data_IF_406610560590
#
_entry.id   IF_406610560590
#
_cell.length_a   1.000
_cell.length_b   1.000
_cell.length_c   1.000
_cell.angle_alpha   90.00
_cell.angle_beta   90.00
_cell.angle_gamma   90.00
#
_symmetry.space_group_name_H-M   'P 1'
#
loop_
_entity.id
_entity.type
_entity.pdbx_description
1 polymer ?
#
# COMPACT_ATOMS: atom_id res chain seq x y z
N UNK A 1 -84.96 32.44 47.94
CA UNK A 1 -84.08 33.01 46.66
C UNK A 1 -82.73 31.93 47.04
N UNK A 2 -82.15 30.92 46.62
CA UNK A 2 -81.18 30.45 46.99
C UNK A 2 -80.47 30.22 45.86
N UNK A 3 -78.97 31.17 45.82
CA UNK A 3 -78.49 31.53 43.92
C UNK A 3 -77.00 30.46 45.05
N UNK A 4 -76.71 28.83 43.99
CA UNK A 4 -75.67 28.31 44.57
C UNK A 4 -74.40 28.64 44.04
N UNK A 5 -73.99 29.21 44.73
CA UNK A 5 -72.58 29.60 44.94
C UNK A 5 -71.31 28.26 44.76
N UNK A 6 -71.67 27.61 43.67
CA UNK A 6 -70.31 26.99 43.41
C UNK A 6 -69.06 27.22 42.52
N UNK A 7 -68.44 28.34 43.16
CA UNK A 7 -67.92 29.43 42.08
C UNK A 7 -65.88 29.02 42.69
N UNK A 8 -65.71 27.99 42.55
CA UNK A 8 -64.76 27.33 42.56
C UNK A 8 -63.82 28.40 41.80
N UNK A 9 -62.69 28.75 41.67
CA UNK A 9 -62.07 29.63 40.88
C UNK A 9 -61.27 28.98 39.76
N UNK A 10 -61.61 29.67 38.63
CA UNK A 10 -60.77 28.99 37.33
C UNK A 10 -59.72 29.70 37.29
N UNK A 11 -58.55 28.36 36.67
CA UNK A 11 -57.12 29.24 36.44
C UNK A 11 -57.05 28.55 35.33
N UNK A 12 -55.72 29.95 34.51
CA UNK A 12 -55.28 29.31 33.22
C UNK A 12 -54.82 28.55 33.16
N UNK A 13 -54.62 27.83 32.68
CA UNK A 13 -54.14 26.20 31.95
C UNK A 13 -52.56 26.53 31.58
N UNK A 14 -51.89 27.95 30.96
CA UNK A 14 -50.86 28.02 31.01
C UNK A 14 -49.54 28.66 32.17
N UNK A 15 -50.47 29.68 32.88
CA UNK A 15 -50.08 30.39 33.57
C UNK A 15 -50.54 30.37 34.94
N UNK A 16 -51.69 29.57 35.36
CA UNK A 16 -51.71 29.65 36.87
C UNK A 16 -52.63 30.90 37.16
N UNK A 17 -52.78 31.95 36.13
CA UNK A 17 -53.68 33.03 36.69
C UNK A 17 -54.95 32.76 36.98
N UNK A 18 -55.53 33.27 38.12
CA UNK A 18 -57.21 32.77 38.47
C UNK A 18 -57.89 33.88 37.26
N UNK A 19 -58.93 33.48 36.95
CA UNK A 19 -59.79 33.99 35.75
C UNK A 19 -61.05 34.45 36.53
N UNK A 20 -61.74 35.65 36.13
CA UNK A 20 -63.35 35.94 36.92
C UNK A 20 -63.86 35.79 35.95
N UNK A 21 -65.12 34.61 35.85
CA UNK A 21 -65.96 34.64 34.24
C UNK A 21 -67.20 34.87 35.14
N UNK A 22 -68.09 35.98 34.94
CA UNK A 22 -69.63 35.89 35.71
C UNK A 22 -69.95 35.97 34.41
N UNK A 23 -70.78 34.95 34.13
CA UNK A 23 -71.31 34.87 32.66
C UNK A 23 -72.42 33.20 32.79
N UNK A 24 -73.38 32.97 31.31
CA UNK A 24 -73.71 31.70 31.49
C UNK A 24 -73.26 31.49 29.83
N UNK A 25 -72.42 30.09 29.71
CA UNK A 25 -71.77 30.10 28.65
C UNK A 25 -70.51 29.05 28.85
N UNK A 26 -69.50 29.00 27.84
CA UNK A 26 -68.36 28.22 27.70
C UNK A 26 -67.22 28.73 28.32
N UNK A 27 -66.89 28.32 29.30
CA UNK A 27 -65.83 28.49 30.67
C UNK A 27 -64.65 28.70 30.07
N UNK A 28 -63.90 29.88 30.01
CA UNK A 28 -62.59 30.15 29.20
C UNK A 28 -61.37 29.90 30.13
N UNK A 29 -60.65 28.77 29.28
CA UNK A 29 -59.67 27.80 29.74
C UNK A 29 -58.15 29.14 30.22
N UNK A 30 -58.17 29.86 29.17
CA UNK A 30 -56.92 31.15 29.26
C UNK A 30 -57.24 32.18 29.50
N UNK A 31 -56.35 33.06 30.48
CA UNK A 31 -56.52 34.42 30.40
C UNK A 31 -56.02 35.29 28.91
N UNK A 32 -55.71 35.26 28.51
CA UNK A 32 -55.43 35.75 27.19
C UNK A 32 -55.28 34.75 26.38
N UNK A 33 -55.56 35.70 24.99
CA UNK A 33 -54.70 34.87 23.37
C UNK A 33 -53.14 34.32 23.44
N UNK A 34 -52.65 35.04 24.38
CA UNK A 34 -51.03 35.06 24.46
C UNK A 34 -50.71 33.70 25.49
N UNK A 35 -51.72 33.14 26.55
CA UNK A 35 -51.02 32.08 26.90
C UNK A 35 -51.69 31.05 26.42
N UNK A 36 -53.38 31.16 25.37
CA UNK A 36 -53.60 30.41 24.55
C UNK A 36 -52.57 30.03 23.20
N UNK A 37 -52.02 30.57 22.84
CA UNK A 37 -50.65 30.75 21.42
C UNK A 37 -49.38 29.99 21.93
N UNK A 38 -48.81 30.73 23.75
CA UNK A 38 -48.01 29.79 24.23
C UNK A 38 -48.32 28.76 24.77
N UNK A 39 -49.63 27.98 25.13
CA UNK A 39 -49.89 26.54 25.22
C UNK A 39 -50.02 25.63 23.76
N UNK A 40 -50.23 26.45 22.45
CA UNK A 40 -50.42 25.85 21.35
C UNK A 40 -48.95 25.18 21.13
N UNK A 41 -47.70 26.76 21.43
CA UNK A 41 -46.58 25.97 20.69
C UNK A 41 -46.04 25.15 21.75
N UNK A 42 -46.24 25.26 23.14
CA UNK A 42 -45.37 23.99 24.12
C UNK A 42 -46.22 22.60 23.40
N UNK A 43 -47.65 22.85 23.50
CA UNK A 43 -47.90 21.39 22.40
C UNK A 43 -47.49 21.00 21.27
N UNK A 44 -46.93 21.92 20.52
CA UNK A 44 -46.40 21.95 19.48
C UNK A 44 -45.11 21.16 19.60
N UNK A 45 -44.18 21.86 19.71
CA UNK A 45 -42.86 21.16 20.59
C UNK A 45 -43.05 20.33 20.88
N UNK A 46 -43.82 19.71 21.83
CA UNK A 46 -43.64 18.46 22.30
C UNK A 46 -44.00 17.27 21.55
N UNK A 47 -45.38 17.65 20.31
CA UNK A 47 -45.21 16.60 19.14
C UNK A 47 -43.97 16.54 18.54
N UNK A 48 -43.55 17.86 18.40
CA UNK A 48 -42.15 17.63 17.34
C UNK A 48 -41.04 16.99 18.09
N UNK A 49 -40.81 16.18 18.86
CA UNK A 49 -39.89 16.15 19.89
C UNK A 49 -38.77 17.59 20.27
N UNK A 50 -39.48 18.18 20.55
CA UNK A 50 -38.43 19.41 20.46
C UNK A 50 -38.43 19.98 22.28
N UNK A 51 -39.52 20.00 22.66
CA UNK A 51 -39.69 19.68 24.44
C UNK A 51 -38.67 18.57 24.78
N UNK A 52 -38.01 19.00 25.91
CA UNK A 52 -37.06 18.26 26.72
C UNK A 52 -37.84 17.32 27.54
N UNK A 53 -38.14 16.25 27.00
CA UNK A 53 -39.53 15.23 27.84
C UNK A 53 -38.73 14.93 29.70
N UNK A 54 -37.29 14.86 29.50
CA UNK A 54 -36.49 14.00 30.65
C UNK A 54 -35.13 14.67 30.56
N UNK A 55 -35.33 15.52 31.78
CA UNK A 55 -33.89 15.68 32.42
C UNK A 55 -32.72 14.99 33.61
N UNK A 56 -32.32 14.04 32.42
CA UNK A 56 -31.79 13.11 32.59
C UNK A 56 -29.85 13.40 33.09
N UNK A 57 -29.99 13.72 34.55
CA UNK A 57 -28.22 13.64 34.82
C UNK A 57 -27.21 13.15 34.52
N UNK A 58 -26.57 12.97 32.93
CA UNK A 58 -25.21 12.30 32.65
C UNK A 58 -24.07 13.26 33.43
N UNK A 59 -23.56 12.35 34.26
CA UNK A 59 -22.58 12.14 35.08
C UNK A 59 -21.23 12.06 33.79
N UNK A 60 -20.30 12.93 33.85
CA UNK A 60 -19.32 13.09 32.62
C UNK A 60 -18.22 12.81 33.51
N UNK A 61 -17.86 11.59 33.16
CA UNK A 61 -16.03 11.50 33.98
C UNK A 61 -15.18 12.07 33.34
N UNK A 62 -14.58 13.02 33.96
CA UNK A 62 -13.76 13.81 33.92
C UNK A 62 -12.26 13.20 33.41
N UNK A 63 -11.53 13.15 32.42
CA UNK A 63 -10.66 12.32 32.26
C UNK A 63 -9.40 12.83 33.42
N UNK A 64 -8.92 12.50 34.04
CA UNK A 64 -7.59 13.02 35.06
C UNK A 64 -6.62 13.05 34.25
N UNK A 65 -5.65 13.95 34.17
CA UNK A 65 -4.43 13.46 33.19
C UNK A 65 -3.27 12.27 34.31
N UNK A 66 -2.74 11.39 33.43
CA UNK A 66 -1.99 10.45 34.04
C UNK A 66 -0.98 11.17 34.84
N UNK A 67 -0.78 10.55 35.75
CA UNK A 67 0.86 10.71 36.30
C UNK A 67 1.88 10.02 35.71
N UNK A 68 3.16 10.58 36.29
CA UNK A 68 4.16 9.83 35.82
C UNK A 68 4.36 8.26 36.46
N UNK A 69 3.98 7.75 37.68
CA UNK A 69 3.58 6.56 38.15
C UNK A 69 2.67 5.98 37.35
N UNK A 70 1.24 6.32 36.66
CA UNK A 70 0.45 5.78 36.27
C UNK A 70 0.80 5.27 34.62
N UNK A 71 1.80 6.06 34.03
CA UNK A 71 2.36 6.27 33.06
C UNK A 71 3.69 5.20 32.55
N UNK A 72 4.11 5.03 34.61
CA UNK A 72 5.22 3.82 34.40
C UNK A 72 4.52 2.34 34.64
N UNK A 73 3.40 2.58 35.04
CA UNK A 73 2.61 1.35 35.78
C UNK A 73 1.67 0.85 33.94
N UNK A 74 1.49 1.67 32.84
CA UNK A 74 1.12 0.85 31.94
C UNK A 74 2.29 0.85 31.08
N UNK A 75 3.59 0.99 31.54
CA UNK A 75 4.57 0.72 30.52
C UNK A 75 5.14 -0.57 31.00
N UNK A 76 5.12 -1.18 32.04
CA UNK A 76 5.42 -2.29 32.66
C UNK A 76 5.05 -3.49 31.79
N UNK A 77 6.32 -4.90 32.14
CA UNK A 77 5.70 -5.65 31.11
C UNK A 77 5.50 -5.75 29.55
N UNK A 78 5.67 -4.69 28.68
CA UNK A 78 5.02 -4.35 27.72
C UNK A 78 6.01 -3.42 26.87
N UNK A 79 7.14 -4.48 26.72
CA UNK A 79 8.40 -3.40 25.81
C UNK A 79 7.65 -3.12 24.36
N UNK A 80 6.29 -3.33 23.43
CA UNK A 80 6.07 -2.76 22.36
C UNK A 80 5.46 -1.07 22.74
N UNK A 81 5.05 -1.18 23.75
CA UNK A 81 4.28 0.44 24.37
C UNK A 81 5.20 1.37 24.78
N UNK A 82 6.47 0.72 25.06
CA UNK A 82 7.82 1.44 24.98
C UNK A 82 8.67 1.99 24.04
N UNK A 83 8.47 0.86 22.97
CA UNK A 83 8.83 1.47 21.95
C UNK A 83 7.80 2.05 20.88
N UNK A 84 6.84 2.25 21.08
CA UNK A 84 5.78 3.13 20.60
C UNK A 84 5.98 4.60 21.18
N UNK A 85 6.01 4.67 22.63
CA UNK A 85 6.10 6.19 23.08
C UNK A 85 7.25 6.54 22.41
N UNK A 86 8.84 5.89 22.65
CA UNK A 86 9.87 6.39 22.36
C UNK A 86 9.76 6.75 20.41
N UNK A 87 9.19 6.10 19.92
CA UNK A 87 8.80 6.39 18.59
C UNK A 87 8.03 7.74 18.06
N UNK A 88 7.14 8.24 18.83
CA UNK A 88 6.30 9.13 18.97
C UNK A 88 6.97 10.29 19.59
N UNK A 89 7.70 10.43 20.15
CA UNK A 89 8.23 11.52 21.51
C UNK A 89 9.38 12.38 20.24
N UNK A 90 9.38 13.66 19.98
CA UNK A 90 10.42 14.53 19.42
C UNK A 90 11.54 14.65 20.24
N UNK A 91 12.59 13.90 19.69
CA UNK A 91 13.74 13.89 20.68
C UNK A 91 14.53 15.05 20.28
N UNK A 92 14.73 16.08 21.53
CA UNK A 92 15.99 16.82 21.41
C UNK A 92 17.64 16.24 21.20
N UNK A 93 18.90 16.47 20.90
CA UNK A 93 20.23 16.15 20.79
C UNK A 93 20.97 15.28 22.44
N UNK A 94 20.26 16.62 23.53
CA UNK A 94 20.56 16.52 24.92
C UNK A 94 19.90 15.37 25.68
N UNK A 95 18.94 14.85 25.39
CA UNK A 95 18.10 13.46 25.72
C UNK A 95 18.43 12.23 24.94
N UNK A 96 18.86 12.25 23.26
CA UNK A 96 19.36 11.21 23.37
C UNK A 96 20.42 10.98 23.94
N UNK A 97 21.88 12.00 23.74
CA UNK A 97 23.22 11.75 24.25
C UNK A 97 22.91 11.55 25.79
N UNK A 98 22.13 11.97 26.99
CA UNK A 98 21.94 11.43 28.15
C UNK A 98 21.39 10.06 27.91
N UNK A 99 20.38 9.40 27.37
CA UNK A 99 19.99 8.30 26.96
C UNK A 99 21.03 7.60 26.95
N UNK A 100 21.72 7.73 25.75
CA UNK A 100 22.53 7.13 25.49
C UNK A 100 24.22 6.48 26.34
N UNK A 101 24.33 7.91 27.22
CA UNK A 101 25.32 7.57 28.50
C UNK A 101 24.78 6.90 29.58
N UNK A 102 23.32 6.85 29.19
CA UNK A 102 22.88 5.90 31.07
C UNK A 102 22.62 4.47 30.74
N UNK A 103 22.57 4.10 29.16
CA UNK A 103 22.41 2.65 29.02
C UNK A 103 24.07 2.37 28.58
N UNK A 104 25.01 3.27 28.74
CA UNK A 104 26.57 2.08 28.39
C UNK A 104 26.90 2.61 30.20
N UNK A 105 26.14 3.64 30.88
CA UNK A 105 26.34 3.17 32.32
C UNK A 105 25.62 2.67 33.04
N UNK A 106 24.57 1.80 32.72
CA UNK A 106 23.82 0.76 33.57
C UNK A 106 24.58 -0.46 33.43
N UNK A 107 24.56 -0.88 34.88
CA UNK A 107 24.94 -1.84 35.38
C UNK A 107 24.45 -3.45 34.97
N UNK A 108 23.37 -3.04 34.12
CA UNK A 108 22.75 -4.06 33.66
C UNK A 108 23.24 -4.81 32.78
N UNK A 109 22.96 -6.35 32.68
CA UNK A 109 23.24 -7.07 31.71
C UNK A 109 23.30 -6.38 29.91
N UNK A 110 23.87 -6.35 29.35
CA UNK A 110 23.27 -5.48 28.30
C UNK A 110 22.45 -6.24 27.30
N UNK A 111 22.81 -7.79 27.89
CA UNK A 111 22.30 -8.63 26.01
C UNK A 111 20.87 -9.00 26.49
N UNK A 112 19.83 -7.59 26.13
CA UNK A 112 18.44 -8.08 25.59
C UNK A 112 18.24 -8.12 24.34
N UNK A 113 19.08 -7.96 23.29
CA UNK A 113 18.93 -8.49 22.13
C UNK A 113 20.14 -10.07 22.00
N UNK A 114 19.64 -11.52 21.81
CA UNK A 114 20.51 -12.43 21.74
C UNK A 114 21.43 -11.84 20.70
N UNK A 115 22.04 -12.85 20.51
CA UNK A 115 23.25 -12.62 18.75
C UNK A 115 22.34 -13.30 18.54
N UNK A 116 21.39 -14.20 18.11
CA UNK A 116 20.74 -14.45 16.64
C UNK A 116 19.80 -13.41 16.48
N UNK A 117 19.08 -12.19 17.59
CA UNK A 117 18.18 -11.71 17.09
C UNK A 117 18.86 -10.25 16.43
N UNK A 118 20.25 -10.14 17.06
CA UNK A 118 21.47 -9.12 16.88
C UNK A 118 22.07 -9.36 15.21
N UNK A 119 22.22 -10.42 15.24
CA UNK A 119 22.27 -11.34 13.46
C UNK A 119 21.23 -10.97 12.72
N UNK A 120 20.34 -11.39 12.90
CA UNK A 120 18.95 -11.16 12.48
C UNK A 120 18.54 -9.47 11.80
N UNK A 121 18.63 -8.86 12.55
CA UNK A 121 18.45 -7.01 12.72
C UNK A 121 19.56 -7.46 11.96
N UNK A 122 20.90 -7.20 11.76
CA UNK A 122 22.09 -6.61 11.21
C UNK A 122 22.11 -7.33 9.88
N UNK A 123 21.97 -8.59 9.89
CA UNK A 123 21.85 -9.24 8.37
C UNK A 123 20.74 -8.82 7.23
N UNK A 124 19.32 -8.18 8.09
CA UNK A 124 18.27 -7.58 7.43
C UNK A 124 18.58 -5.94 6.98
N UNK A 125 19.61 -5.22 7.82
CA UNK A 125 20.22 -4.28 7.15
C UNK A 125 21.13 -4.61 5.77
N UNK A 126 21.77 -5.49 6.14
CA UNK A 126 23.15 -6.26 4.95
C UNK A 126 22.00 -5.97 3.78
N UNK A 127 20.98 -7.09 4.10
CA UNK A 127 20.26 -7.37 2.69
C UNK A 127 19.62 -6.12 1.94
N UNK A 128 19.30 -5.35 3.07
CA UNK A 128 18.70 -3.92 2.09
C UNK A 128 19.22 -3.08 1.50
N UNK A 129 21.25 -3.01 2.05
CA UNK A 129 22.03 -2.70 1.66
C UNK A 129 21.95 -3.03 0.24
N UNK A 130 22.82 -4.53 -0.09
CA UNK A 130 22.82 -5.47 -1.03
C UNK A 130 21.53 -5.11 -1.85
N UNK A 131 20.45 -5.34 -1.62
CA UNK A 131 19.32 -5.25 -2.63
C UNK A 131 19.88 -3.67 -3.52
N UNK A 132 20.10 -2.64 -2.64
CA UNK A 132 20.56 -1.31 -3.26
C UNK A 132 21.12 -1.55 -4.33
N UNK A 133 22.19 -2.28 -4.29
CA UNK A 133 23.46 -2.28 -4.75
C UNK A 133 23.18 -3.14 -5.86
N UNK A 134 22.58 -4.16 -5.52
CA UNK A 134 21.96 -4.90 -6.91
C UNK A 134 21.04 -4.20 -7.91
N UNK A 135 20.49 -3.35 -7.33
CA UNK A 135 19.55 -2.69 -8.37
C UNK A 135 20.63 -1.53 -8.62
N UNK A 136 21.64 -0.79 -8.34
CA UNK A 136 22.45 -0.31 -8.84
C UNK A 136 23.44 -0.29 -10.27
N UNK A 137 23.91 -1.82 -9.49
CA UNK A 137 24.37 -2.91 -10.54
C UNK A 137 23.38 -3.13 -11.95
N UNK A 138 22.14 -3.17 -11.62
CA UNK A 138 21.35 -3.73 -12.72
C UNK A 138 20.79 -2.84 -14.13
N UNK A 139 20.58 -1.69 -13.47
CA UNK A 139 20.80 0.10 -14.38
C UNK A 139 22.35 -0.12 -15.06
N UNK A 140 23.31 -0.23 -14.30
CA UNK A 140 24.66 0.24 -14.65
C UNK A 140 24.64 -0.85 -16.15
N UNK A 141 24.43 -1.98 -15.51
CA UNK A 141 24.41 -2.98 -16.71
C UNK A 141 23.64 -2.74 -18.16
N UNK A 142 22.62 -2.08 -18.09
CA UNK A 142 21.29 -2.24 -18.86
C UNK A 142 21.65 -0.45 -19.64
N UNK A 143 22.19 0.00 -18.96
CA UNK A 143 22.92 1.46 -19.85
C UNK A 143 24.05 1.13 -20.83
N UNK A 144 25.57 -0.18 -19.90
CA UNK A 144 26.43 -0.73 -21.08
C UNK A 144 26.14 -1.61 -22.33
N UNK A 145 24.66 -2.14 -21.87
CA UNK A 145 23.87 -3.15 -23.15
C UNK A 145 23.58 -2.12 -23.67
N UNK A 146 22.92 -0.85 -23.76
CA UNK A 146 22.23 0.15 -24.62
C UNK A 146 23.42 0.55 -25.62
N UNK A 147 24.64 0.71 -24.77
CA UNK A 147 25.59 1.75 -25.54
C UNK A 147 26.79 0.80 -26.46
N UNK A 148 26.62 -0.49 -25.86
CA UNK A 148 27.14 -1.73 -26.65
C UNK A 148 26.49 -1.96 -27.79
N UNK A 149 25.09 -1.90 -27.44
CA UNK A 149 24.30 -2.29 -28.78
C UNK A 149 24.72 -1.19 -29.57
N UNK A 150 24.48 0.48 -29.66
CA UNK A 150 24.97 1.24 -30.53
C UNK A 150 25.99 1.34 -30.75
N UNK A 151 26.93 0.83 -30.47
CA UNK A 151 28.61 0.90 -31.02
C UNK A 151 28.31 -0.56 -31.63
N UNK A 152 28.01 -1.73 -31.71
CA UNK A 152 27.93 -2.51 -32.82
C UNK A 152 27.15 -2.21 -34.22
N UNK A 153 25.89 -1.43 -33.81
CA UNK A 153 25.33 -0.87 -35.22
C UNK A 153 25.83 0.74 -35.82
N UNK A 154 26.62 0.83 -35.52
CA UNK A 154 27.55 1.89 -35.57
C UNK A 154 28.85 1.28 -36.53
N UNK A 155 29.05 0.42 -35.65
CA UNK A 155 30.55 -0.14 -36.63
C UNK A 155 29.85 -1.16 -37.76
N UNK A 156 28.67 -1.48 -37.40
CA UNK A 156 28.29 -2.27 -38.87
C UNK A 156 27.73 -1.34 -40.04
N UNK A 157 27.83 0.03 -39.63
CA UNK A 157 27.26 1.06 -40.46
C UNK A 157 28.76 1.43 -41.21
N UNK A 158 29.79 1.85 -40.47
CA UNK A 158 31.08 1.91 -41.49
C UNK A 158 31.75 0.54 -42.12
N UNK A 159 30.92 -0.65 -41.47
CA UNK A 159 31.37 -2.26 -42.57
C UNK A 159 31.02 -2.04 -43.50
N UNK A 160 29.55 -1.60 -44.29
CA UNK A 160 29.13 -1.80 -45.29
C UNK A 160 29.81 -1.18 -45.98
N UNK A 161 30.14 -1.58 -47.28
CA UNK A 161 31.64 -0.69 -48.36
C UNK A 161 30.96 -0.03 -48.94
N UNK A 162 31.28 1.54 -49.06
CA UNK A 162 31.14 2.25 -50.53
C UNK A 162 31.42 1.31 -51.47
N UNK A 163 31.00 0.30 -52.27
CA UNK A 163 31.12 0.24 -53.60
C UNK A 163 30.53 1.22 -54.38
N UNK A 164 31.70 2.09 -54.47
CA UNK A 164 31.06 2.41 -56.02
C UNK A 164 31.33 1.20 -57.53
N UNK A 165 30.32 1.05 -58.15
CA UNK A 165 30.38 0.13 -58.73
C UNK A 165 31.57 0.54 -60.10
N UNK A 166 32.18 -0.28 -60.51
CA UNK A 166 33.52 -0.43 -61.41
C UNK A 166 32.47 -1.30 -62.55
N UNK A 167 32.74 -0.78 -63.85
CA UNK A 167 32.43 -1.72 -64.85
C UNK A 167 32.48 -2.80 -65.15
N UNK A 168 31.75 -3.91 -65.28
CA UNK A 168 31.68 -5.20 -65.38
C UNK A 168 32.16 -6.26 -66.67
N UNK A 169 33.26 -7.00 -66.10
CA UNK A 169 33.89 -7.66 -67.24
C UNK A 169 32.67 -8.57 -68.28
N UNK A 170 32.79 -8.75 -69.22
CA UNK A 170 32.15 -9.45 -69.62
C UNK A 170 33.19 -10.61 -70.27
N UNK A 171 32.84 -12.23 -69.73
CA UNK A 171 32.94 -13.54 -69.89
C UNK A 171 31.85 -14.39 -69.98
N UNK A 172 31.53 -15.03 -71.33
CA UNK A 172 31.07 -16.48 -71.87
C UNK A 172 30.42 -17.28 -71.29
N UNK A 173 28.99 -17.52 -71.87
CA UNK A 173 28.00 -18.74 -71.36
C UNK A 173 28.99 -20.24 -71.36
N UNK A 174 28.38 -20.69 -70.12
CA UNK A 174 29.08 -21.94 -70.29
C UNK A 174 27.52 -22.81 -70.52
N UNK A 175 27.21 -23.98 -71.15
CA UNK A 175 26.18 -24.71 -71.35
C UNK A 175 25.98 -25.61 -69.82
N UNK A 176 25.37 -25.29 -69.28
CA UNK A 176 25.10 -26.56 -67.94
C UNK A 176 24.40 -27.72 -68.64
N UNK A 177 24.95 -29.15 -67.95
CA UNK A 177 24.76 -30.25 -68.34
C UNK A 177 23.13 -30.78 -67.30
N UNK A 178 22.71 -31.97 -67.14
CA UNK A 178 21.51 -32.22 -67.25
C UNK A 178 21.51 -32.72 -65.51
N UNK A 179 20.49 -32.73 -65.07
CA UNK A 179 19.74 -32.98 -63.86
C UNK A 179 20.46 -34.52 -63.44
N UNK A 180 20.57 -35.32 -64.24
CA UNK A 180 21.28 -36.61 -63.85
C UNK A 180 22.47 -36.54 -63.26
N UNK A 181 23.35 -36.10 -63.19
CA UNK A 181 24.54 -36.32 -62.79
C UNK A 181 24.88 -35.48 -61.31
N UNK A 182 24.44 -35.16 -60.66
CA UNK A 182 24.51 -34.63 -59.15
C UNK A 182 23.89 -35.31 -58.23
N UNK A 183 25.04 -35.93 -58.24
CA UNK A 183 25.09 -36.83 -56.65
C UNK A 183 24.98 -35.58 -54.97
N UNK A 184 24.16 -35.66 -53.93
CA UNK A 184 23.57 -34.99 -53.25
C UNK A 184 25.32 -34.49 -52.46
N UNK A 185 25.89 -33.58 -52.32
CA UNK A 185 26.90 -32.94 -51.87
C UNK A 185 26.89 -33.30 -50.37
N UNK A 186 27.46 -34.23 -49.81
CA UNK A 186 27.19 -34.73 -48.72
C UNK A 186 29.25 -34.52 -48.30
N UNK A 187 28.99 -33.44 -47.87
CA UNK A 187 30.77 -33.45 -46.97
C UNK A 187 30.45 -32.41 -45.38
N UNK A 188 29.74 -32.64 -44.95
CA UNK A 188 29.96 -32.01 -43.73
C UNK A 188 29.74 -32.88 -42.91
N UNK A 189 30.76 -33.41 -41.82
CA UNK A 189 30.80 -34.37 -41.10
C UNK A 189 29.69 -34.38 -39.84
N UNK A 190 29.55 -35.37 -39.00
CA UNK A 190 28.32 -35.64 -38.11
C UNK A 190 28.83 -35.50 -37.26
N UNK A 191 28.20 -34.67 -36.06
CA UNK A 191 29.00 -34.86 -34.76
C UNK A 191 27.18 -34.78 -33.55
N UNK A 192 27.92 -35.59 -32.57
CA UNK A 192 26.44 -35.54 -31.89
C UNK A 192 26.53 -35.01 -30.83
N UNK A 193 25.35 -34.16 -30.28
CA UNK A 193 24.80 -33.74 -29.08
C UNK A 193 23.79 -34.31 -28.30
N UNK A 194 24.29 -34.05 -27.17
CA UNK A 194 23.41 -34.43 -25.92
C UNK A 194 22.86 -32.91 -25.49
N UNK A 195 20.87 -33.52 -25.67
CA UNK A 195 19.91 -33.04 -25.58
C UNK A 195 18.76 -33.18 -24.76
N UNK A 196 18.82 -32.79 -23.45
CA UNK A 196 17.29 -33.18 -22.54
C UNK A 196 17.62 -34.81 -22.25
N UNK A 197 19.19 -35.29 -22.52
CA UNK A 197 19.56 -36.42 -21.82
C UNK A 197 19.42 -37.65 -23.29
N UNK A 198 18.66 -37.00 -24.51
CA UNK A 198 19.09 -37.89 -25.70
C UNK A 198 20.43 -37.31 -27.04
N UNK A 199 20.59 -38.52 -27.52
CA UNK A 199 22.10 -38.21 -28.53
C UNK A 199 21.11 -37.51 -29.83
N UNK A 200 21.33 -36.76 -30.47
CA UNK A 200 21.11 -36.35 -32.00
C UNK A 200 22.52 -36.17 -32.50
N UNK A 201 22.75 -36.53 -33.58
CA UNK A 201 23.47 -36.68 -34.47
C UNK A 201 23.11 -35.20 -35.60
N UNK A 202 23.84 -34.30 -35.73
CA UNK A 202 23.65 -33.47 -36.25
C UNK A 202 24.85 -32.72 -37.22
N UNK A 203 24.62 -32.16 -38.39
CA UNK A 203 25.66 -31.52 -39.17
C UNK A 203 26.83 -30.88 -38.04
N UNK A 204 28.30 -30.90 -38.26
CA UNK A 204 29.72 -30.87 -37.92
C UNK A 204 29.92 -28.83 -38.04
N UNK A 205 29.03 -28.70 -39.08
CA UNK A 205 29.55 -27.12 -39.52
C UNK A 205 27.94 -26.15 -38.42
N UNK A 206 27.12 -27.15 -37.98
CA UNK A 206 25.69 -26.32 -37.41
C UNK A 206 26.69 -25.76 -36.16
N UNK A 207 26.11 -24.45 -35.71
CA UNK A 207 26.37 -23.91 -34.40
C UNK A 207 25.81 -24.11 -33.75
N UNK A 208 26.43 -24.52 -32.20
CA UNK A 208 25.33 -24.97 -31.05
C UNK A 208 23.99 -24.31 -30.65
N UNK A 209 23.69 -23.51 -31.10
CA UNK A 209 22.35 -22.81 -31.56
C UNK A 209 21.01 -23.45 -31.89
N UNK A 210 21.98 -23.62 -33.28
CA UNK A 210 20.99 -23.95 -34.27
C UNK A 210 20.49 -26.01 -34.08
N UNK A 211 22.32 -26.56 -33.28
CA UNK A 211 21.69 -27.85 -33.02
C UNK A 211 20.87 -28.33 -32.24
N UNK A 212 20.98 -27.00 -31.33
CA UNK A 212 19.93 -27.41 -29.82
C UNK A 212 18.61 -26.95 -30.01
N UNK A 213 18.36 -26.03 -31.25
CA UNK A 213 17.38 -25.73 -31.68
C UNK A 213 16.43 -26.91 -32.72
N UNK A 214 17.32 -27.21 -33.48
CA UNK A 214 16.88 -28.62 -34.11
C UNK A 214 16.55 -29.78 -32.70
N UNK A 215 17.30 -29.99 -32.12
CA UNK A 215 16.66 -31.25 -30.93
C UNK A 215 15.65 -30.58 -30.54
N UNK A 216 15.17 -29.45 -30.13
CA UNK A 216 13.63 -28.58 -29.37
C UNK A 216 12.78 -28.96 -30.37
N UNK A 217 13.11 -28.90 -32.00
CA UNK A 217 12.08 -28.69 -32.68
C UNK A 217 11.35 -30.44 -32.92
N UNK A 218 12.75 -31.40 -33.06
CA UNK A 218 12.44 -32.58 -33.61
C UNK A 218 12.71 -33.61 -32.50
N UNK A 219 11.92 -33.82 -31.12
CA UNK A 219 12.41 -34.46 -29.82
C UNK A 219 12.34 -35.89 -30.22
N UNK A 220 11.64 -36.34 -31.54
CA UNK A 220 11.51 -37.61 -31.24
C UNK A 220 12.76 -38.25 -32.32
N UNK A 221 13.42 -37.56 -32.59
CA UNK A 221 14.86 -38.07 -33.69
C UNK A 221 16.31 -38.43 -32.36
N UNK A 222 16.04 -38.20 -31.54
CA UNK A 222 16.84 -38.50 -30.17
C UNK A 222 16.45 -39.95 -29.80
N UNK A 223 17.66 -40.35 -30.30
CA UNK A 223 18.05 -41.90 -29.22
C UNK A 223 18.26 -41.87 -27.45
#
# INVERSE_FOLDING_TARGET
>A
MDTPSDSTPLHCVECGMQLFYAGVGRRPRYCSQTCRSRAWEKRRAARDGLVAQEVVEHRVEVTVAPTAEDVAAWLNDHPKRLSKVLKLMEWTQRQKDGLRAGLEGADCDLTVIGQQELDLVTGRAELVVAKDELRALRRKNEVLWKENQRLKSGGEQRKKPRRKSAPQPQRRKVIMPSVDDIEPPFGGGERVIIHGGKEFVVPSEWSDKEAHEFAREYPHLGE
#
